data_IF_416884008986
#
_entry.id   IF_416884008986
#
_cell.length_a   1.000
_cell.length_b   1.000
_cell.length_c   1.000
_cell.angle_alpha   90.00
_cell.angle_beta   90.00
_cell.angle_gamma   90.00
#
_symmetry.space_group_name_H-M   'P 1'
#
loop_
_entity.id
_entity.type
_entity.pdbx_description
1 polymer ?
#
# COMPACT_ATOMS: atom_id res chain seq x y z
N UNK A 1 2.89 -2.70 28.12
CA UNK A 1 2.27 -1.95 26.96
C UNK A 1 2.37 -3.27 25.88
N UNK A 2 1.58 -3.80 25.12
CA UNK A 2 1.19 -4.87 24.49
C UNK A 2 1.45 -4.29 22.98
N UNK A 3 2.44 -4.59 22.12
CA UNK A 3 3.21 -3.97 21.29
C UNK A 3 2.43 -4.11 20.19
N UNK A 4 1.71 -2.67 19.99
CA UNK A 4 0.84 -2.63 18.52
C UNK A 4 1.39 -2.81 17.07
N UNK A 5 2.31 -3.39 17.04
CA UNK A 5 2.74 -3.68 15.65
C UNK A 5 3.09 -5.02 15.79
N UNK A 6 2.62 -5.75 14.27
CA UNK A 6 3.57 -6.84 13.32
C UNK A 6 4.68 -6.93 13.34
N UNK A 7 5.51 -8.15 13.74
CA UNK A 7 6.91 -8.24 13.92
C UNK A 7 7.56 -8.47 12.08
N UNK A 8 8.10 -7.88 11.41
CA UNK A 8 8.14 -7.54 9.67
C UNK A 8 9.80 -7.32 10.19
N UNK A 9 10.00 -8.65 9.18
CA UNK A 9 11.40 -9.12 9.29
C UNK A 9 12.09 -8.84 8.68
N UNK A 10 11.74 -7.53 7.62
CA UNK A 10 12.59 -6.85 6.74
C UNK A 10 12.91 -5.57 7.56
N UNK A 11 12.41 -5.59 9.14
CA UNK A 11 13.05 -4.30 9.53
C UNK A 11 14.36 -4.18 9.70
N UNK A 12 14.75 -5.79 10.18
CA UNK A 12 16.29 -5.69 10.96
C UNK A 12 17.31 -5.58 9.47
N UNK A 13 16.56 -5.71 8.35
CA UNK A 13 17.70 -5.95 7.45
C UNK A 13 18.96 -4.41 7.32
N UNK A 14 20.17 -4.84 7.49
CA UNK A 14 21.01 -3.40 7.45
C UNK A 14 21.03 -2.57 6.30
N UNK A 15 20.45 -2.20 5.51
CA UNK A 15 20.36 -1.68 4.35
C UNK A 15 19.04 -0.83 4.87
N UNK A 16 18.33 -1.07 5.07
CA UNK A 16 17.24 -0.43 5.46
C UNK A 16 17.32 0.23 6.68
N UNK A 17 17.69 0.00 7.77
CA UNK A 17 18.43 0.61 8.69
C UNK A 17 19.12 1.53 8.73
N UNK A 18 20.47 1.45 7.60
CA UNK A 18 21.21 2.53 7.03
C UNK A 18 20.41 3.92 6.44
N UNK A 19 19.52 3.39 5.31
CA UNK A 19 18.67 4.00 4.67
C UNK A 19 17.75 4.81 5.53
N UNK A 20 16.87 4.42 6.31
CA UNK A 20 16.05 5.11 7.69
C UNK A 20 17.06 5.99 8.60
N UNK A 21 18.38 5.50 8.94
CA UNK A 21 18.99 6.76 9.50
C UNK A 21 19.35 7.90 8.72
N UNK A 22 19.98 7.74 7.03
CA UNK A 22 20.47 8.26 6.29
C UNK A 22 19.15 10.02 6.05
N UNK A 23 17.82 9.52 6.19
CA UNK A 23 17.26 9.83 5.24
C UNK A 23 16.37 10.83 6.85
N UNK A 24 16.19 10.14 7.97
CA UNK A 24 16.26 10.60 9.45
C UNK A 24 16.40 12.32 9.83
N UNK A 25 18.07 12.51 8.65
CA UNK A 25 19.00 13.26 9.14
C UNK A 25 19.09 14.27 8.19
N UNK A 26 17.69 14.16 7.35
CA UNK A 26 17.74 14.90 5.65
C UNK A 26 16.15 15.81 6.19
N UNK A 27 16.20 15.99 7.60
CA UNK A 27 14.87 15.98 7.79
C UNK A 27 13.53 15.66 6.88
N UNK A 28 13.51 14.76 6.61
CA UNK A 28 12.38 14.28 6.18
C UNK A 28 11.31 13.58 7.47
N UNK A 29 10.19 14.16 7.45
CA UNK A 29 9.08 13.30 7.81
C UNK A 29 8.64 11.69 7.38
N UNK A 30 8.06 10.86 7.83
CA UNK A 30 7.52 9.92 8.07
C UNK A 30 6.25 10.38 6.83
N UNK A 31 5.51 10.88 7.68
CA UNK A 31 4.07 11.36 7.06
C UNK A 31 4.59 12.03 5.63
N UNK A 32 5.35 12.06 5.33
CA UNK A 32 6.06 13.11 4.08
C UNK A 32 6.18 11.81 3.46
N UNK A 33 7.44 10.39 3.81
CA UNK A 33 7.06 9.38 2.94
C UNK A 33 5.75 8.24 2.74
N UNK A 34 5.16 8.52 3.80
CA UNK A 34 3.74 7.90 3.59
C UNK A 34 3.19 8.29 2.69
N UNK A 35 2.51 9.43 2.17
CA UNK A 35 1.97 10.72 1.28
C UNK A 35 2.49 10.02 0.01
N UNK A 36 4.10 10.46 -0.30
CA UNK A 36 4.57 9.86 -1.41
C UNK A 36 4.72 8.99 -2.20
N UNK A 37 4.12 7.83 -0.82
CA UNK A 37 3.88 6.30 -1.60
C UNK A 37 2.51 5.83 -2.76
N UNK A 38 2.03 7.28 -2.30
CA UNK A 38 0.46 7.40 -3.56
C UNK A 38 0.89 7.43 -4.39
N UNK A 39 2.29 8.33 -5.31
CA UNK A 39 2.15 8.36 -6.37
C UNK A 39 2.63 6.60 -7.44
N UNK A 40 3.35 6.16 -6.59
CA UNK A 40 4.01 4.60 -7.35
C UNK A 40 2.55 4.17 -7.17
N UNK A 41 1.68 3.77 -6.34
CA UNK A 41 0.78 3.49 -6.41
C UNK A 41 -0.22 3.62 -7.46
N UNK A 42 -0.65 5.31 -7.38
CA UNK A 42 -1.69 5.83 -8.91
C UNK A 42 -0.49 5.50 -10.29
N UNK A 43 0.33 5.63 -10.26
CA UNK A 43 1.68 5.12 -11.65
C UNK A 43 1.15 3.20 -11.80
N UNK A 44 1.19 2.52 -11.06
CA UNK A 44 0.84 1.10 -11.00
C UNK A 44 -0.43 0.87 -11.14
N UNK A 45 -1.50 1.67 -10.65
CA UNK A 45 -3.26 1.90 -11.01
C UNK A 45 -2.85 1.94 -12.48
N UNK A 46 -2.76 3.02 -12.65
CA UNK A 46 -2.42 2.96 -14.55
C UNK A 46 -2.13 1.93 -15.52
N UNK A 47 -0.91 1.75 -15.14
CA UNK A 47 -0.51 0.53 -15.76
C UNK A 47 -0.93 -0.89 -15.48
N UNK A 48 -1.29 -1.23 -14.53
CA UNK A 48 -2.39 -2.03 -14.34
C UNK A 48 -3.48 -2.16 -15.22
N UNK A 49 -4.80 -0.88 -15.20
CA UNK A 49 -5.41 -0.44 -15.90
C UNK A 49 -5.51 -0.78 -17.50
N UNK A 50 -4.11 -0.39 -17.80
CA UNK A 50 -3.91 -0.07 -19.52
C UNK A 50 -2.76 -1.36 -20.05
N UNK A 51 -2.59 -2.21 -19.36
CA UNK A 51 -1.99 -3.56 -19.33
C UNK A 51 -2.49 -4.24 -20.64
N UNK A 52 -3.80 -4.56 -20.59
CA UNK A 52 -4.60 -4.87 -22.08
C UNK A 52 -4.94 -4.37 -22.47
N UNK A 53 -4.87 -3.14 -22.76
CA UNK A 53 -5.55 -2.34 -24.55
C UNK A 53 -4.08 -2.09 -25.46
N UNK A 54 -2.78 -2.52 -25.34
CA UNK A 54 -2.03 -2.81 -26.10
C UNK A 54 -2.01 -4.35 -26.61
N UNK A 55 -2.01 -4.57 -27.95
CA UNK A 55 -1.65 -5.82 -28.25
C UNK A 55 -0.23 -6.02 -28.30
N UNK A 56 0.48 -5.40 -28.03
CA UNK A 56 1.89 -5.79 -28.57
C UNK A 56 2.65 -6.44 -26.70
N UNK A 57 2.91 -7.26 -27.20
CA UNK A 57 3.63 -8.35 -26.05
C UNK A 57 4.25 -7.24 -25.16
N UNK A 58 5.64 -7.08 -25.78
CA UNK A 58 6.57 -5.99 -24.70
C UNK A 58 5.89 -5.15 -24.03
N UNK A 59 4.60 -4.54 -24.97
CA UNK A 59 4.10 -3.54 -24.05
C UNK A 59 3.43 -3.91 -22.90
N UNK A 60 2.92 -4.91 -23.15
CA UNK A 60 1.95 -5.76 -21.83
C UNK A 60 3.04 -6.11 -20.77
N UNK A 61 3.68 -6.39 -21.03
CA UNK A 61 5.24 -6.99 -20.16
C UNK A 61 5.63 -5.72 -19.53
N UNK A 62 6.00 -4.74 -20.34
CA UNK A 62 6.67 -3.60 -19.59
C UNK A 62 5.37 -2.66 -18.66
N UNK A 63 4.35 -2.63 -18.63
CA UNK A 63 3.22 -2.19 -17.69
C UNK A 63 3.20 -2.96 -16.52
N UNK A 64 3.21 -4.40 -17.06
CA UNK A 64 3.39 -5.08 -15.56
C UNK A 64 4.28 -4.96 -14.45
N UNK A 65 5.57 -5.06 -15.82
CA UNK A 65 6.79 -4.52 -14.86
C UNK A 65 6.33 -3.12 -13.63
N UNK A 66 6.10 -2.34 -14.27
CA UNK A 66 5.86 -0.99 -14.05
C UNK A 66 4.93 -0.95 -12.86
N UNK A 67 3.69 -2.21 -13.10
CA UNK A 67 2.89 -1.73 -12.01
C UNK A 67 3.79 -2.87 -10.87
N UNK A 68 3.96 -4.19 -11.01
CA UNK A 68 5.34 -4.89 -9.70
C UNK A 68 6.30 -3.89 -9.03
N UNK A 69 6.70 -2.38 -9.54
CA UNK A 69 7.90 -1.64 -9.60
C UNK A 69 6.77 -0.71 -8.38
N UNK A 70 5.76 -0.16 -9.13
CA UNK A 70 5.04 1.11 -7.75
C UNK A 70 4.16 0.00 -6.76
N UNK A 71 3.89 -1.41 -6.85
CA UNK A 71 3.85 -1.86 -5.43
C UNK A 71 4.48 -2.04 -4.73
N UNK A 72 6.06 -2.15 -5.05
CA UNK A 72 7.05 -2.56 -4.24
C UNK A 72 7.42 -1.30 -3.84
N UNK A 73 7.60 -0.36 -4.65
CA UNK A 73 7.96 1.17 -4.12
C UNK A 73 7.22 1.12 -3.01
N UNK A 74 5.54 1.21 -3.27
CA UNK A 74 4.91 1.33 -2.11
C UNK A 74 5.11 0.76 -0.98
N UNK A 75 5.71 -0.81 -0.68
CA UNK A 75 5.59 -1.44 0.42
C UNK A 75 7.05 -0.74 0.78
N UNK A 76 7.88 -0.62 0.30
CA UNK A 76 9.03 0.13 0.66
C UNK A 76 9.29 1.97 1.80
N UNK A 77 8.01 2.30 1.08
CA UNK A 77 7.75 3.52 1.57
C UNK A 77 7.22 3.19 2.87
N UNK A 78 6.19 2.10 2.99
CA UNK A 78 5.43 2.23 4.62
C UNK A 78 6.27 1.20 5.68
N UNK A 79 7.60 0.69 4.97
CA UNK A 79 8.81 -0.18 5.55
C UNK A 79 9.48 0.98 6.12
N UNK A 80 9.84 2.20 5.44
CA UNK A 80 11.06 3.24 5.93
C UNK A 80 10.43 4.08 6.42
N UNK A 81 9.10 4.83 6.63
CA UNK A 81 8.56 5.90 6.97
C UNK A 81 8.18 5.57 8.47
N UNK A 82 7.88 4.38 9.03
CA UNK A 82 7.90 3.36 10.14
C UNK A 82 9.49 3.29 10.63
N UNK A 83 10.23 2.98 10.36
CA UNK A 83 11.51 2.98 10.12
C UNK A 83 12.46 5.05 10.82
N UNK A 84 11.50 5.64 10.04
CA UNK A 84 12.17 6.91 9.99
C UNK A 84 11.27 7.34 11.22
N UNK A 85 10.43 7.17 11.62
CA UNK A 85 9.47 7.24 12.71
C UNK A 85 10.15 6.89 14.18
N UNK A 86 10.79 5.83 14.55
CA UNK A 86 11.33 5.24 15.36
C UNK A 86 12.83 5.92 15.56
N UNK A 87 13.63 5.56 14.68
CA UNK A 87 14.89 6.23 14.42
C UNK A 87 15.35 7.48 14.38
N UNK A 88 14.17 8.42 14.08
CA UNK A 88 14.16 9.80 14.00
C UNK A 88 13.38 10.09 15.48
N UNK A 89 13.13 9.44 16.59
CA UNK A 89 12.20 9.90 17.14
C UNK A 89 10.53 10.88 16.90
N UNK A 90 10.55 10.56 15.43
CA UNK A 90 9.34 11.45 15.08
C UNK A 90 7.87 10.74 15.53
N UNK A 91 7.51 10.12 16.28
CA UNK A 91 6.44 9.37 16.30
C UNK A 91 5.30 10.50 17.00
N UNK A 92 4.46 10.77 16.33
CA UNK A 92 2.88 11.75 16.82
C UNK A 92 1.95 11.20 16.81
N UNK A 93 1.00 11.38 17.68
CA UNK A 93 -0.30 11.13 17.27
C UNK A 93 -1.02 11.05 15.77
N UNK A 94 -0.92 11.45 15.32
CA UNK A 94 -1.12 11.84 14.01
C UNK A 94 -0.70 10.50 12.66
N UNK A 95 0.30 10.24 13.45
CA UNK A 95 1.60 9.32 12.74
C UNK A 95 0.64 7.91 11.87
N UNK A 96 -0.14 7.72 13.53
CA UNK A 96 -0.98 6.21 13.34
C UNK A 96 -1.87 6.24 12.01
N UNK A 97 -2.29 7.84 11.78
CA UNK A 97 -3.16 7.88 10.42
C UNK A 97 -2.45 8.04 9.56
N UNK A 98 -1.44 8.73 9.13
CA UNK A 98 -0.49 9.08 8.43
C UNK A 98 0.02 7.14 7.68
N UNK A 99 0.17 6.27 8.89
CA UNK A 99 0.93 5.25 8.43
C UNK A 99 -0.56 4.30 7.74
N UNK A 100 -1.95 4.50 7.78
CA UNK A 100 -3.03 3.37 7.40
C UNK A 100 -3.81 3.97 6.30
N UNK A 101 -3.84 5.91 6.33
CA UNK A 101 -5.01 6.32 4.92
C UNK A 101 -4.05 6.21 3.65
N UNK A 102 -2.82 6.79 3.38
CA UNK A 102 -2.22 6.25 2.09
C UNK A 102 -2.11 4.71 2.05
N UNK A 103 -2.17 3.96 2.76
CA UNK A 103 -2.31 2.22 2.58
C UNK A 103 -3.56 2.00 2.15
N UNK A 104 -4.54 2.67 2.74
CA UNK A 104 -5.54 1.98 2.23
C UNK A 104 -6.04 2.84 0.73
N UNK A 105 -5.43 3.81 0.84
CA UNK A 105 -5.59 4.57 -0.60
C UNK A 105 -5.22 3.96 -1.60
N UNK A 106 -3.13 3.37 -1.50
CA UNK A 106 -2.82 2.61 -2.34
C UNK A 106 -3.32 1.15 -2.46
N UNK A 107 -3.86 0.52 -1.90
CA UNK A 107 -5.03 -0.77 -1.70
C UNK A 107 -5.90 -0.66 -2.46
N UNK A 108 -7.02 0.44 -2.53
CA UNK A 108 -7.88 0.78 -3.60
C UNK A 108 -7.23 0.79 -4.93
N UNK A 109 -5.81 2.12 -4.93
CA UNK A 109 -5.91 2.11 -6.80
C UNK A 109 -5.47 1.23 -7.46
N UNK A 110 -4.55 0.09 -6.68
CA UNK A 110 -4.09 -1.37 -6.71
C UNK A 110 -5.71 -2.01 -7.27
N UNK A 111 -6.70 -2.57 -6.22
CA UNK A 111 -7.84 -3.18 -7.07
C UNK A 111 -8.85 -2.45 -7.93
N UNK A 112 -8.63 -1.09 -7.69
CA UNK A 112 -9.25 -0.27 -8.86
C UNK A 112 -8.66 -0.65 -10.16
N UNK A 113 -7.45 -0.75 -10.44
CA UNK A 113 -6.65 -0.96 -11.34
C UNK A 113 -6.77 -2.01 -11.74
N UNK A 114 -6.74 -3.22 -11.25
CA UNK A 114 -7.48 -4.61 -11.60
C UNK A 114 -8.64 -4.72 -12.05
N UNK A 115 -9.36 -3.63 -11.15
CA UNK A 115 -10.88 -4.07 -11.88
C UNK A 115 -10.78 -3.68 -13.44
N UNK A 116 -10.64 -2.20 -13.14
CA UNK A 116 -10.57 -1.96 -14.82
C UNK A 116 -9.85 -2.50 -15.73
N UNK A 117 -8.67 -3.86 -15.51
CA UNK A 117 -7.74 -3.95 -16.41
C UNK A 117 -9.23 -4.95 -17.11
N UNK A 118 -10.05 -5.77 -16.29
CA UNK A 118 -11.02 -6.49 -16.33
C UNK A 118 -11.84 -5.81 -17.00
N UNK A 119 -12.39 -4.91 -17.55
CA UNK A 119 -13.58 -4.41 -18.40
C UNK A 119 -12.86 -4.03 -19.92
N UNK A 120 -12.53 -5.24 -20.18
CA UNK A 120 -11.80 -5.31 -21.79
C UNK A 120 -12.75 -5.35 -22.37
N UNK A 121 -12.82 -4.06 -23.59
CA UNK A 121 -13.79 -4.28 -24.88
C UNK A 121 -13.98 -5.20 -26.06
N UNK A 122 -12.80 -6.44 -25.77
CA UNK A 122 -12.46 -7.37 -26.45
C UNK A 122 -13.56 -8.53 -25.69
N UNK A 123 -14.11 -8.65 -24.59
CA UNK A 123 -14.66 -9.48 -23.92
C UNK A 123 -16.55 -9.21 -23.88
N UNK A 124 -17.82 -9.61 -25.04
CA UNK A 124 -18.70 -9.24 -24.68
C UNK A 124 -19.14 -9.64 -24.11
N UNK A 125 -19.13 -10.32 -22.74
CA UNK A 125 -19.41 -10.53 -21.27
C UNK A 125 -19.65 -9.23 -20.33
N UNK A 126 -20.26 -9.18 -19.96
CA UNK A 126 -20.90 -7.82 -18.66
C UNK A 126 -19.90 -8.07 -18.02
N UNK A 127 -18.77 -7.16 -17.42
CA UNK A 127 -17.77 -7.38 -16.83
C UNK A 127 -17.65 -7.08 -15.55
N UNK A 128 -17.98 -7.68 -15.05
CA UNK A 128 -18.00 -7.38 -13.53
C UNK A 128 -16.41 -7.19 -12.59
N UNK A 129 -15.87 -7.14 -13.30
CA UNK A 129 -14.21 -6.72 -13.08
C UNK A 129 -14.49 -5.36 -12.34
N UNK A 130 -15.05 -4.10 -12.54
CA UNK A 130 -14.91 -3.02 -11.58
C UNK A 130 -15.70 -3.20 -10.59
N UNK A 131 -17.21 -3.54 -10.76
CA UNK A 131 -17.15 -3.78 -9.13
C UNK A 131 -16.94 -4.93 -8.06
N UNK A 132 -16.13 -5.79 -9.14
CA UNK A 132 -15.09 -7.08 -8.02
C UNK A 132 -13.84 -5.97 -7.64
N UNK A 133 -13.47 -4.94 -8.21
CA UNK A 133 -11.78 -4.02 -7.66
C UNK A 133 -12.65 -3.28 -6.84
N UNK A 134 -13.71 -2.79 -6.59
CA UNK A 134 -14.53 -2.21 -5.83
C UNK A 134 -14.90 -2.21 -4.31
N UNK A 135 -15.60 -3.51 -4.50
CA UNK A 135 -15.93 -4.47 -3.55
C UNK A 135 -14.50 -5.33 -2.83
N UNK A 136 -13.31 -5.74 -3.56
CA UNK A 136 -11.66 -5.91 -3.06
C UNK A 136 -11.51 -5.00 -2.53
N UNK A 137 -11.45 -3.51 -2.82
CA UNK A 137 -11.22 -2.26 -1.84
C UNK A 137 -11.67 -2.04 -1.04
N UNK A 138 -13.40 -2.00 -0.72
CA UNK A 138 -14.04 -1.82 0.22
C UNK A 138 -13.77 -2.97 1.39
N UNK A 139 -13.55 -4.44 0.82
CA UNK A 139 -13.24 -5.27 2.36
C UNK A 139 -11.74 -5.08 2.51
N UNK A 140 -10.66 -4.31 1.93
CA UNK A 140 -9.48 -4.27 1.96
C UNK A 140 -9.77 -3.21 3.42
N UNK A 141 -10.48 -1.98 3.09
CA UNK A 141 -10.87 -0.96 3.79
C UNK A 141 -11.57 -1.36 5.09
N UNK A 142 -12.42 -2.00 4.77
CA UNK A 142 -13.21 -2.38 6.31
C UNK A 142 -12.15 -3.40 6.97
N UNK A 143 -11.38 -4.53 6.61
CA UNK A 143 -10.24 -5.26 7.44
C UNK A 143 -9.40 -4.25 8.50
N UNK A 144 -8.81 -3.48 7.38
CA UNK A 144 -8.48 -2.37 8.72
C UNK A 144 -8.75 -1.60 9.25
N UNK A 145 -10.14 -0.86 8.92
CA UNK A 145 -10.67 0.07 9.75
C UNK A 145 -11.43 -1.40 11.16
N UNK A 146 -12.02 -2.30 11.06
CA UNK A 146 -12.51 -2.94 12.21
C UNK A 146 -11.66 -3.40 13.05
N UNK A 147 -10.13 -3.14 12.92
CA UNK A 147 -8.96 -3.63 13.83
C UNK A 147 -9.27 -1.94 14.38
N UNK A 148 -9.10 -0.94 13.42
CA UNK A 148 -8.60 0.14 13.77
C UNK A 148 -9.79 0.67 15.33
N UNK A 149 -10.97 0.39 14.67
CA UNK A 149 -12.28 0.81 15.65
C UNK A 149 -12.05 -0.30 16.86
N UNK A 150 -11.99 -1.18 16.49
CA UNK A 150 -11.86 -2.43 17.88
C UNK A 150 -10.70 -1.51 19.44
N UNK A 151 -9.61 -1.41 18.46
CA UNK A 151 -8.70 -0.67 19.11
C UNK A 151 -9.21 0.85 19.63
N UNK A 152 -10.04 1.76 18.95
CA UNK A 152 -10.29 2.92 19.81
C UNK A 152 -11.53 2.29 21.20
N UNK A 153 -11.97 1.19 20.73
CA UNK A 153 -12.92 0.82 22.06
C UNK A 153 -12.36 0.57 23.13
N UNK A 154 -10.95 0.17 22.79
CA UNK A 154 -9.57 -0.38 23.87
C UNK A 154 -10.12 -2.20 23.88
N UNK A 155 -10.55 -2.32 23.00
CA UNK A 155 -9.54 -3.84 22.75
C UNK A 155 -7.86 -4.12 22.53
N UNK A 156 -7.29 -4.83 22.56
CA UNK A 156 -5.90 -5.17 22.33
C UNK A 156 -5.86 -5.35 20.27
N UNK A 157 -4.98 -4.45 19.86
CA UNK A 157 -4.96 -4.68 18.54
C UNK A 157 -4.86 -6.39 17.85
N UNK A 158 -5.45 -7.02 17.07
CA UNK A 158 -5.44 -8.00 16.17
C UNK A 158 -4.91 -8.60 15.02
N UNK A 159 -3.94 -9.51 14.88
CA UNK A 159 -3.27 -9.62 13.85
C UNK A 159 -2.92 -11.11 13.79
N UNK A 160 -4.56 -11.55 13.30
CA UNK A 160 -5.04 -12.69 13.35
C UNK A 160 -5.87 -13.00 11.61
N UNK A 161 -5.81 -13.98 10.94
CA UNK A 161 -6.50 -13.94 9.77
C UNK A 161 -6.28 -14.55 8.63
N UNK A 162 -6.92 -14.79 7.52
CA UNK A 162 -6.71 -15.95 6.70
C UNK A 162 -5.17 -14.63 6.18
N UNK A 163 -5.41 -13.39 5.66
CA UNK A 163 -4.35 -12.52 5.59
C UNK A 163 -3.83 -11.66 6.35
N UNK A 164 -3.54 -12.20 7.12
CA UNK A 164 -2.52 -11.60 8.25
C UNK A 164 -1.13 -11.94 8.29
#
# INVERSE_FOLDING_TARGET
MTDKRRPIKSRSNPLMIRLAKWLSHKNITPNQISLFSIVPAFIAMIALSLWQVSSLLWVQILLLIIAIAGIQCRLLCNLIDGMVAIEGRKVTPAGELFNEVPDRISDTLFFVGLGLSLISPFSNEASYGLALGLLASLFAALTAYIRVLGVSMGSPAFFSGPFA
#
